data_IF_262937605676
#
_entry.id   IF_262937605676
#
_cell.length_a   1.000
_cell.length_b   1.000
_cell.length_c   1.000
_cell.angle_alpha   90.00
_cell.angle_beta   90.00
_cell.angle_gamma   90.00
#
_symmetry.space_group_name_H-M   'P 1'
#
loop_
_entity.id
_entity.type
_entity.pdbx_description
1 polymer ?
#
# COMPACT_ATOMS: atom_id res chain seq x y z
N UNK A 1 3.94 3.61 8.34
CA UNK A 1 4.10 2.50 7.94
C UNK A 1 5.23 1.99 8.79
N UNK A 2 5.55 1.31 9.53
CA UNK A 2 6.96 0.47 10.14
C UNK A 2 8.19 0.62 9.21
N UNK A 3 8.00 0.10 7.82
CA UNK A 3 9.00 0.27 6.86
C UNK A 3 9.23 1.87 6.14
N UNK A 4 8.59 2.90 6.21
CA UNK A 4 8.41 4.28 5.70
C UNK A 4 10.16 4.80 6.19
N UNK A 5 10.96 4.71 7.13
CA UNK A 5 11.77 5.41 7.34
C UNK A 5 12.85 4.37 6.75
N UNK A 6 12.92 2.94 6.28
CA UNK A 6 14.19 2.68 5.27
C UNK A 6 13.55 2.95 4.14
N UNK A 7 12.35 3.15 3.59
CA UNK A 7 12.37 2.98 2.33
C UNK A 7 12.81 5.05 2.06
N UNK A 8 12.45 5.86 3.16
CA UNK A 8 13.24 7.73 3.06
C UNK A 8 14.38 7.45 3.10
N UNK A 9 15.13 6.29 3.67
CA UNK A 9 16.82 6.71 4.13
C UNK A 9 17.16 5.94 2.63
N UNK A 10 16.80 5.20 1.91
CA UNK A 10 17.39 4.40 0.54
C UNK A 10 16.81 5.66 -0.79
N UNK A 11 15.86 6.19 -0.70
CA UNK A 11 15.56 7.79 -1.73
C UNK A 11 16.39 8.76 -0.87
N UNK A 12 16.91 9.53 0.31
CA UNK A 12 18.69 10.27 0.33
C UNK A 12 19.58 9.29 -0.03
N UNK A 13 19.94 8.17 -0.01
CA UNK A 13 21.28 7.63 -0.58
C UNK A 13 21.01 7.37 -2.30
N UNK A 14 20.02 7.46 -3.19
CA UNK A 14 20.01 8.16 -4.23
C UNK A 14 19.38 9.29 -4.39
N UNK A 15 19.99 10.83 -3.79
CA UNK A 15 19.90 11.75 -4.09
C UNK A 15 18.08 11.86 -4.13
N UNK A 16 17.34 11.31 -3.67
CA UNK A 16 15.64 12.36 -4.29
C UNK A 16 15.55 12.25 -2.77
N UNK A 17 16.13 13.26 -2.22
CA UNK A 17 15.55 13.39 -1.00
C UNK A 17 13.99 14.48 -0.96
N UNK A 18 13.58 14.40 0.08
CA UNK A 18 12.21 14.80 0.05
C UNK A 18 10.98 14.29 -0.29
N UNK A 19 11.07 13.21 -1.16
CA UNK A 19 10.43 12.50 -1.39
C UNK A 19 9.61 11.04 -0.46
N UNK A 20 8.58 11.37 -0.14
CA UNK A 20 7.76 10.69 0.44
C UNK A 20 6.57 9.03 -0.33
N UNK A 21 7.13 8.52 0.21
CA UNK A 21 6.19 7.16 -0.24
C UNK A 21 4.52 7.15 -0.08
N UNK A 22 4.10 7.19 -0.61
CA UNK A 22 2.56 6.70 -0.34
C UNK A 22 2.39 5.18 0.24
N UNK A 23 1.79 4.63 1.32
CA UNK A 23 1.23 3.48 1.81
C UNK A 23 -0.41 3.06 0.85
N UNK A 24 -0.17 2.28 0.30
CA UNK A 24 -1.69 1.66 -0.28
C UNK A 24 -1.45 0.04 0.34
N UNK A 25 -3.04 -0.44 0.74
CA UNK A 25 -3.43 -1.73 1.05
C UNK A 25 -4.66 -2.06 1.46
N UNK A 26 -5.24 -2.93 1.79
CA UNK A 26 -6.36 -3.35 2.40
C UNK A 26 -6.55 -2.60 3.69
N UNK A 27 -8.05 -1.89 3.56
CA UNK A 27 -8.10 -1.22 5.19
C UNK A 27 -7.88 -2.29 6.42
N UNK A 28 -7.75 -2.18 7.25
CA UNK A 28 -7.60 -2.98 8.74
C UNK A 28 -8.86 -3.72 8.95
N UNK A 29 -8.84 -4.64 9.78
CA UNK A 29 -9.82 -5.97 9.47
C UNK A 29 -9.15 -6.85 10.42
N UNK A 30 -9.66 -7.04 11.25
CA UNK A 30 -9.83 -8.28 12.58
C UNK A 30 -9.15 -9.93 11.45
N UNK A 31 -9.90 -9.91 10.60
CA UNK A 31 -9.70 -11.40 9.48
C UNK A 31 -8.39 -10.99 8.43
N UNK A 32 -7.64 -11.77 8.21
CA UNK A 32 -6.88 -11.26 7.42
C UNK A 32 -7.34 -11.22 5.45
N UNK A 33 -8.77 -12.21 5.28
CA UNK A 33 -9.73 -11.87 4.76
C UNK A 33 -10.86 -12.12 4.48
N UNK A 34 -11.52 -11.82 3.69
CA UNK A 34 -13.47 -11.73 3.71
C UNK A 34 -13.26 -13.01 3.13
N UNK A 35 -14.23 -13.56 3.93
CA UNK A 35 -14.76 -15.50 3.53
C UNK A 35 -15.91 -15.60 1.73
N UNK A 36 -16.24 -14.40 1.47
CA UNK A 36 -16.68 -14.04 0.41
C UNK A 36 -16.01 -13.61 -0.85
N UNK A 37 -16.12 -15.11 -1.66
CA UNK A 37 -14.86 -14.45 -2.87
C UNK A 37 -15.65 -13.39 -3.77
N UNK A 38 -16.77 -12.80 -3.41
CA UNK A 38 -17.06 -11.48 -4.24
C UNK A 38 -16.87 -10.25 -3.32
N UNK A 39 -16.55 -10.39 -2.36
CA UNK A 39 -15.89 -9.21 -1.12
C UNK A 39 -14.33 -9.40 -1.87
N UNK A 40 -14.20 -10.52 -1.74
CA UNK A 40 -12.55 -10.39 -1.85
C UNK A 40 -11.64 -9.69 -2.92
N UNK A 41 -12.85 -9.94 -4.54
CA UNK A 41 -12.35 -9.51 -5.84
C UNK A 41 -13.02 -8.44 -5.50
N UNK A 42 -13.46 -7.44 -5.34
CA UNK A 42 -14.28 -6.18 -5.32
C UNK A 42 -13.26 -5.45 -4.28
N UNK A 43 -12.72 -6.11 -3.41
CA UNK A 43 -11.44 -5.24 -2.42
C UNK A 43 -9.75 -5.87 -3.48
N UNK A 44 -9.86 -6.62 -4.43
CA UNK A 44 -8.56 -6.58 -5.16
C UNK A 44 -8.65 -5.44 -6.02
N UNK A 45 -10.06 -5.71 -6.67
CA UNK A 45 -9.92 -4.45 -7.54
C UNK A 45 -9.75 -2.80 -7.18
N UNK A 46 -10.47 -2.37 -5.98
CA UNK A 46 -10.09 -1.36 -5.57
C UNK A 46 -8.76 -1.44 -5.20
N UNK A 47 -8.00 -2.23 -4.61
CA UNK A 47 -6.37 -1.87 -3.93
C UNK A 47 -5.52 -1.86 -4.68
N UNK A 48 -5.81 -2.96 -6.07
CA UNK A 48 -4.91 -2.40 -7.48
C UNK A 48 -5.20 -0.66 -7.83
N UNK A 49 -6.55 -0.11 -7.94
CA UNK A 49 -6.99 1.00 -8.68
C UNK A 49 -5.93 1.60 -7.75
N UNK A 50 -6.39 1.86 -6.25
CA UNK A 50 -5.68 2.46 -5.34
C UNK A 50 -3.94 2.57 -5.63
N UNK A 51 -3.85 1.13 -5.59
CA UNK A 51 -1.77 1.55 -6.23
C UNK A 51 -1.48 1.74 -7.40
N UNK A 52 -2.39 1.53 -8.37
CA UNK A 52 -1.45 1.68 -10.02
C UNK A 52 -2.09 2.54 -10.63
N UNK A 53 -3.28 2.80 -9.95
CA UNK A 53 -4.29 4.23 -10.73
C UNK A 53 -3.64 5.51 -10.46
N UNK A 54 -3.29 6.13 -11.79
CA UNK A 54 -2.61 7.38 -11.91
C UNK A 54 -2.90 8.72 -10.79
#
# INVERSE_FOLDING_TARGET
>A
AFIQPYVEWVFDQMGRTGLRVRYTGRPASASTATGLMRTHLAQLQAFLDEALGS
#
